data_IF_562381165139
#
_entry.id   IF_562381165139
#
_cell.length_a   1.000
_cell.length_b   1.000
_cell.length_c   1.000
_cell.angle_alpha   90.00
_cell.angle_beta   90.00
_cell.angle_gamma   90.00
#
_symmetry.space_group_name_H-M   'P 1'
#
loop_
_entity.id
_entity.type
_entity.pdbx_description
1 polymer ?
#
# COMPACT_ATOMS: atom_id res chain seq x y z
N UNK A 1 5.73 -5.58 9.03
CA UNK A 1 4.95 -5.19 9.54
C UNK A 1 3.66 -4.57 9.00
N UNK A 2 2.48 -4.60 9.82
CA UNK A 2 1.48 -4.26 9.14
C UNK A 2 0.92 -2.90 9.45
N UNK A 3 0.23 -2.19 8.92
CA UNK A 3 -0.79 -1.51 9.84
C UNK A 3 -2.11 -1.18 9.27
N UNK A 4 -3.47 -0.99 9.97
CA UNK A 4 -4.86 -0.84 9.51
C UNK A 4 -4.90 0.89 9.30
N UNK A 5 -5.97 0.47 8.28
CA UNK A 5 -6.19 2.31 8.20
C UNK A 5 -7.46 2.18 7.48
N UNK A 6 -8.14 2.78 7.60
CA UNK A 6 -9.87 3.71 7.39
C UNK A 6 -9.70 4.33 6.34
N UNK A 7 -10.20 4.16 5.13
CA UNK A 7 -10.94 5.21 4.21
C UNK A 7 -12.43 5.13 3.96
N UNK A 8 -12.92 6.08 3.33
CA UNK A 8 -14.06 6.17 2.99
C UNK A 8 -14.15 6.31 1.39
N UNK A 9 -14.57 4.97 1.06
CA UNK A 9 -14.77 4.95 -0.86
C UNK A 9 -16.36 4.87 -0.68
N UNK A 10 -16.96 5.25 -1.85
CA UNK A 10 -18.48 5.72 -2.06
C UNK A 10 -19.12 6.26 -1.11
N UNK A 11 -18.97 6.53 -0.12
CA UNK A 11 -19.66 7.00 0.98
C UNK A 11 -19.70 5.82 2.34
N UNK A 12 -19.35 4.66 2.15
CA UNK A 12 -18.92 3.56 3.21
C UNK A 12 -17.50 3.46 3.79
N UNK A 13 -17.07 3.83 5.31
CA UNK A 13 -16.07 3.47 5.86
C UNK A 13 -15.51 2.12 5.59
N UNK A 14 -14.48 1.66 5.01
CA UNK A 14 -13.78 0.33 5.03
C UNK A 14 -12.48 0.27 5.68
N UNK A 15 -12.47 -0.71 6.09
CA UNK A 15 -10.99 -1.16 6.79
C UNK A 15 -10.01 -1.94 5.90
N UNK A 16 -9.05 -1.32 5.75
CA UNK A 16 -7.74 -1.75 5.16
C UNK A 16 -6.82 -2.20 5.83
N UNK A 17 -5.49 -2.86 5.24
CA UNK A 17 -4.42 -2.77 5.56
C UNK A 17 -2.84 -3.11 4.72
N UNK A 18 -1.80 -1.71 5.42
CA UNK A 18 -0.54 -2.02 4.43
C UNK A 18 0.00 -2.74 5.19
N UNK A 19 1.07 -3.51 3.95
CA UNK A 19 1.57 -4.20 4.49
C UNK A 19 3.05 -4.59 3.86
N UNK A 20 4.23 -4.04 4.62
CA UNK A 20 5.32 -4.51 3.31
C UNK A 20 5.90 -6.06 2.50
N UNK A 21 5.51 -6.38 1.49
CA UNK A 21 5.37 -7.39 0.97
C UNK A 21 6.87 -7.79 0.93
N UNK A 22 6.87 -8.86 1.13
CA UNK A 22 8.36 -10.02 2.17
C UNK A 22 8.03 -11.13 0.39
N UNK A 23 9.60 -11.15 -0.46
CA UNK A 23 9.69 -11.30 -2.00
C UNK A 23 10.68 -11.27 -2.81
N UNK A 24 11.07 -11.69 -3.63
CA UNK A 24 12.40 -11.56 -4.39
C UNK A 24 12.63 -9.98 -4.86
N UNK A 25 11.74 -9.50 -5.26
CA UNK A 25 11.99 -7.83 -4.98
C UNK A 25 11.64 -7.25 -3.68
N UNK A 26 12.76 -6.87 -2.65
CA UNK A 26 12.56 -6.27 -1.80
C UNK A 26 12.04 -4.24 -1.88
N UNK A 27 11.60 -4.20 -0.77
CA UNK A 27 10.57 -2.66 -0.85
C UNK A 27 9.14 -2.89 -1.72
N UNK A 28 8.47 -3.49 -1.63
CA UNK A 28 7.00 -3.27 -2.09
C UNK A 28 5.90 -3.25 -0.74
N UNK A 29 5.07 -2.10 -1.11
CA UNK A 29 4.40 -2.40 0.03
C UNK A 29 2.76 -2.49 -0.70
N UNK A 30 2.07 -3.44 0.28
CA UNK A 30 0.76 -4.60 -0.56
C UNK A 30 -0.33 -3.66 0.33
N UNK A 31 -1.32 -3.68 -0.24
CA UNK A 31 -2.72 -2.52 0.26
C UNK A 31 -3.55 -3.57 -0.10
N UNK A 32 -4.50 -4.29 1.05
CA UNK A 32 -5.59 -5.42 1.03
C UNK A 32 -6.68 -4.84 1.65
N UNK A 33 -7.85 -5.41 1.59
CA UNK A 33 -8.98 -5.59 2.15
C UNK A 33 -8.69 -5.91 3.43
N UNK A 34 -8.92 -5.46 4.81
CA UNK A 34 -8.93 -5.60 6.39
C UNK A 34 -9.72 -7.39 6.72
N UNK A 35 -10.83 -7.57 6.12
CA UNK A 35 -11.73 -8.64 6.49
C UNK A 35 -11.35 -10.00 5.51
N UNK A 36 -10.51 -9.56 3.81
CA UNK A 36 -10.39 -10.61 3.32
C UNK A 36 -9.08 -11.38 2.94
N UNK A 37 -8.15 -10.19 3.17
CA UNK A 37 -6.76 -10.13 2.48
C UNK A 37 -6.96 -9.87 1.31
N UNK A 38 -7.83 -9.76 0.48
CA UNK A 38 -7.93 -9.34 -1.29
C UNK A 38 -6.70 -8.29 -1.00
N UNK A 39 -5.62 -8.42 -2.08
CA UNK A 39 -4.84 -7.26 -2.30
C UNK A 39 -5.49 -6.20 -3.52
N UNK A 40 -5.27 -5.24 -3.16
CA UNK A 40 -5.78 -4.18 -4.25
C UNK A 40 -5.00 -3.07 -5.04
N UNK A 41 -3.74 -2.86 -4.39
CA UNK A 41 -2.32 -1.90 -4.22
C UNK A 41 -2.02 -2.52 -4.30
N UNK A 42 -0.43 -2.70 -4.94
CA UNK A 42 0.73 -2.75 -5.06
C UNK A 42 1.40 -1.55 -5.42
N UNK A 43 2.52 -1.55 -4.42
CA UNK A 43 3.65 0.02 -4.71
C UNK A 43 4.98 -0.92 -4.53
N UNK A 44 5.76 -0.18 -5.47
CA UNK A 44 6.92 -0.81 -5.85
C UNK A 44 7.73 0.42 -5.57
N UNK A 45 8.39 0.19 -3.96
CA UNK A 45 9.30 1.60 -3.45
C UNK A 45 10.78 1.33 -3.66
N UNK A 46 11.34 0.42 -4.62
CA UNK A 46 12.91 0.00 -5.18
C UNK A 46 13.33 1.23 -5.31
N UNK A 47 12.72 2.22 -6.01
CA UNK A 47 13.24 3.57 -6.72
C UNK A 47 13.72 4.01 -5.50
N UNK A 48 12.88 3.95 -4.22
CA UNK A 48 12.96 4.95 -3.38
C UNK A 48 14.09 4.67 -2.24
N UNK A 49 14.64 3.66 -2.72
CA UNK A 49 16.46 2.63 -1.19
C UNK A 49 16.85 2.89 -2.07
N UNK A 50 18.10 3.93 -2.56
CA UNK A 50 18.94 3.47 -3.13
C UNK A 50 20.39 3.62 -2.05
N UNK A 51 19.92 3.51 -0.58
CA UNK A 51 21.56 2.94 0.51
C UNK A 51 20.49 2.64 1.23
N UNK A 52 21.47 1.06 1.91
CA UNK A 52 21.30 0.33 2.95
C UNK A 52 21.09 0.58 4.35
N UNK A 53 21.16 1.77 4.27
CA UNK A 53 21.14 2.53 5.40
C UNK A 53 19.33 3.24 5.53
N UNK A 54 18.80 3.52 4.55
CA UNK A 54 17.50 3.49 4.08
C UNK A 54 16.44 2.09 4.61
N UNK A 55 16.97 0.91 4.83
CA UNK A 55 16.66 -0.06 4.87
C UNK A 55 16.05 -0.20 6.04
N UNK A 56 16.82 0.14 6.77
CA UNK A 56 16.48 -0.01 8.60
C UNK A 56 15.64 1.17 8.91
N UNK A 57 15.86 2.44 9.21
CA UNK A 57 15.31 3.02 9.58
C UNK A 57 13.49 3.89 9.32
N UNK A 58 12.85 3.52 8.49
CA UNK A 58 11.51 3.88 8.42
C UNK A 58 10.62 2.83 7.48
N UNK A 59 10.76 1.32 7.95
CA UNK A 59 9.51 0.86 7.40
C UNK A 59 8.03 1.30 7.57
N UNK A 60 8.72 1.83 8.77
CA UNK A 60 6.77 2.84 9.61
C UNK A 60 6.49 3.87 8.32
N UNK A 61 7.30 4.37 7.33
CA UNK A 61 7.20 5.67 6.89
C UNK A 61 6.81 5.35 5.41
N UNK A 62 7.56 4.26 4.90
CA UNK A 62 7.29 3.58 3.72
C UNK A 62 5.42 3.24 3.44
N UNK A 63 5.14 2.64 4.71
CA UNK A 63 3.89 2.18 4.34
C UNK A 63 3.15 3.70 4.65
N UNK A 64 3.10 4.84 5.57
CA UNK A 64 2.71 5.89 5.42
C UNK A 64 2.47 6.63 4.32
N UNK A 65 3.48 6.94 3.55
CA UNK A 65 3.87 7.25 2.32
C UNK A 65 3.02 6.40 1.46
N UNK A 66 2.83 5.20 1.47
CA UNK A 66 1.93 4.42 0.57
C UNK A 66 0.01 4.40 0.90
N UNK A 67 0.20 5.10 1.89
CA UNK A 67 -1.55 5.13 2.45
C UNK A 67 -2.01 6.66 2.42
N UNK A 68 -1.23 7.37 2.34
CA UNK A 68 -1.24 9.37 1.69
C UNK A 68 -1.09 8.68 0.19
N UNK A 69 -0.09 7.84 -0.60
CA UNK A 69 -0.63 8.25 -1.85
C UNK A 69 -1.80 7.29 -2.25
N UNK A 70 -2.57 6.32 -1.77
CA UNK A 70 -3.62 5.74 -2.26
C UNK A 70 -4.43 6.49 -1.96
N UNK A 71 -4.67 6.93 -0.89
CA UNK A 71 -5.64 8.29 -0.56
C UNK A 71 -5.76 9.57 -1.49
N UNK A 72 -4.73 9.98 -1.89
CA UNK A 72 -4.32 11.17 -2.81
C UNK A 72 -4.83 10.66 -4.14
N UNK A 73 -4.65 9.80 -4.74
CA UNK A 73 -4.85 9.50 -5.95
C UNK A 73 -6.27 8.44 -6.13
N UNK A 74 -6.90 7.86 -4.57
CA UNK A 74 -7.88 7.32 -5.12
C UNK A 74 -7.79 5.63 -5.70
N UNK A 75 -6.74 5.64 -5.60
CA UNK A 75 -6.08 3.98 -6.40
C UNK A 75 -7.34 2.79 -5.75
N UNK A 76 -7.54 2.95 -4.35
CA UNK A 76 -8.48 1.84 -3.83
C UNK A 76 -9.54 1.72 -4.35
N UNK A 77 -10.26 2.93 -4.40
CA UNK A 77 -11.54 3.02 -5.17
C UNK A 77 -11.45 2.63 -6.61
N UNK A 78 -10.59 2.93 -7.40
CA UNK A 78 -10.25 2.20 -9.12
C UNK A 78 -9.89 0.62 -8.84
N UNK A 79 -9.05 -0.26 -7.93
CA UNK A 79 -8.71 -1.15 -7.48
C UNK A 79 -10.45 -1.89 -7.19
N UNK A 80 -10.97 -1.38 -6.70
CA UNK A 80 -12.64 -1.87 -6.27
C UNK A 80 -13.64 -2.35 -7.33
N UNK A 81 -13.07 -0.55 -8.43
CA UNK A 81 -14.60 -0.22 -9.71
C UNK A 81 -13.98 -1.35 -10.56
N UNK A 82 -12.41 -1.57 -10.79
CA UNK A 82 -11.96 -1.94 -11.97
C UNK A 82 -11.87 -3.90 -11.72
N UNK A 83 -12.22 -4.21 -10.30
CA UNK A 83 -11.55 -5.29 -9.77
C UNK A 83 -10.04 -6.03 -10.20
N UNK A 84 -9.54 -5.07 -10.91
CA UNK A 84 -8.06 -5.29 -10.90
C UNK A 84 -6.98 -4.80 -10.13
N UNK A 85 -5.71 -5.05 -9.77
CA UNK A 85 -5.11 -4.87 -8.67
C UNK A 85 -4.12 -3.48 -8.99
N UNK A 86 -3.86 -2.40 -8.96
CA UNK A 86 -3.47 -1.43 -9.39
C UNK A 86 -1.93 -1.29 -8.79
N UNK A 87 -1.22 -1.48 -9.79
CA UNK A 87 0.33 -1.19 -9.50
C UNK A 87 1.13 -0.06 -9.88
N UNK A 88 1.78 0.77 -9.00
CA UNK A 88 2.43 1.65 -9.23
C UNK A 88 3.75 1.75 -8.46
N UNK A 89 4.83 2.95 -8.84
CA UNK A 89 5.87 3.18 -7.73
C UNK A 89 5.56 4.38 -6.64
N UNK A 90 5.92 4.30 -5.61
CA UNK A 90 6.00 5.21 -4.56
C UNK A 90 6.38 6.54 -4.82
#
# INVERSE_FOLDING_TARGET
MIQNFEQTIGGNVMQFCASLGEGPTPHRVIISLADSAKTLVVLDASGLISTIKAEIEEPAKLIADAISKVESEGLIARALESGEIQETSL
#
